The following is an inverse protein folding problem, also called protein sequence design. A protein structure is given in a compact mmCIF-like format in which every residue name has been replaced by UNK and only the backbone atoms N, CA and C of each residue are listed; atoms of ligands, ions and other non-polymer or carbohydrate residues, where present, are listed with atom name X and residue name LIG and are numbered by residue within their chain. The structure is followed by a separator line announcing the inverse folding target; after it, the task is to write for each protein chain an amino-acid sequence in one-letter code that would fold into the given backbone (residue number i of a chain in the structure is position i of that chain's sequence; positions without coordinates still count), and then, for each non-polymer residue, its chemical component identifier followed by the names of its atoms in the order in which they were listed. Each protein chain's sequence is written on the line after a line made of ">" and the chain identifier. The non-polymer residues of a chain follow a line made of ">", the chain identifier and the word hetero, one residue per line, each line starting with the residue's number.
data_IF_871522816863
#
_entry.id   IF_871522816863
#
_cell.length_a   1.000
_cell.length_b   1.000
_cell.length_c   1.000
_cell.angle_alpha   90.00
_cell.angle_beta   90.00
_cell.angle_gamma   90.00
#
_symmetry.space_group_name_H-M   'P 1'
#
loop_
_entity.id
_entity.type
_entity.pdbx_description
1 polymer ?
#
# COMPACT_ATOMS: atom_id res chain seq x y z
N UNK A 1 8.06 2.47 -17.25
CA UNK A 1 9.05 3.94 -17.75
C UNK A 1 10.59 3.51 -17.24
N UNK A 2 11.40 4.09 -17.31
CA UNK A 2 13.12 3.82 -16.85
C UNK A 2 12.87 5.35 -16.02
N UNK A 3 13.11 5.80 -14.83
CA UNK A 3 13.09 6.70 -14.67
C UNK A 3 14.59 6.90 -13.79
N UNK A 4 15.93 5.71 -13.61
CA UNK A 4 16.91 6.00 -13.26
C UNK A 4 17.73 5.02 -14.28
N UNK A 5 19.09 5.57 -14.47
CA UNK A 5 20.50 5.41 -15.71
C UNK A 5 20.74 6.59 -16.25
N UNK A 6 21.77 6.68 -17.52
CA UNK A 6 22.27 7.41 -18.35
C UNK A 6 21.52 7.06 -19.46
N UNK A 7 21.11 7.85 -20.64
CA UNK A 7 20.54 8.39 -21.51
C UNK A 7 19.17 7.76 -21.72
N UNK A 8 18.24 7.35 -20.64
CA UNK A 8 17.09 7.66 -20.86
C UNK A 8 16.26 7.49 -21.54
N UNK A 9 16.74 8.86 -21.78
CA UNK A 9 15.64 10.09 -23.08
C UNK A 9 15.71 9.57 -24.57
N UNK A 10 16.72 8.50 -24.74
CA UNK A 10 17.36 7.77 -25.93
C UNK A 10 16.12 6.86 -26.31
N UNK A 11 15.73 5.93 -25.18
CA UNK A 11 15.09 4.90 -25.01
C UNK A 11 13.84 4.90 -25.52
N UNK A 12 13.88 4.40 -26.90
CA UNK A 12 12.27 4.39 -27.27
C UNK A 12 11.42 3.55 -27.06
N UNK A 13 9.39 3.62 -27.17
CA UNK A 13 9.04 1.98 -26.11
C UNK A 13 7.81 2.15 -27.62
N UNK A 14 7.22 1.55 -27.84
CA UNK A 14 6.03 0.62 -28.88
C UNK A 14 6.75 0.23 -29.69
N UNK A 15 6.12 -0.83 -30.44
CA UNK A 15 6.50 -1.46 -32.32
C UNK A 15 7.32 -0.37 -33.05
N UNK A 16 8.42 -0.70 -33.23
CA UNK A 16 9.24 0.03 -33.88
C UNK A 16 8.84 -0.86 -35.51
N UNK A 17 8.72 -1.89 -35.87
CA UNK A 17 8.68 -2.76 -36.91
C UNK A 17 7.99 -3.52 -36.61
N UNK A 18 7.05 -3.86 -37.60
CA UNK A 18 6.30 -5.06 -37.86
C UNK A 18 5.97 -5.43 -38.91
N UNK A 19 6.84 -6.98 -39.01
CA UNK A 19 6.81 -7.58 -39.92
C UNK A 19 5.58 -9.36 -40.26
N UNK A 20 4.62 -9.39 -40.91
CA UNK A 20 3.94 -10.28 -41.23
C UNK A 20 4.16 -11.22 -42.20
N UNK A 21 4.84 -12.54 -41.82
CA UNK A 21 4.95 -13.48 -42.32
C UNK A 21 3.78 -14.61 -42.77
N UNK A 22 3.69 -15.02 -43.56
CA UNK A 22 2.67 -16.76 -43.35
C UNK A 22 2.05 -16.66 -43.13
N UNK A 23 0.97 -15.70 -42.78
CA UNK A 23 -0.66 -15.82 -42.37
C UNK A 23 -1.45 -17.02 -42.98
N UNK A 24 -1.38 -18.15 -42.83
CA UNK A 24 -2.34 -19.25 -43.21
C UNK A 24 -3.26 -19.28 -41.67
N UNK A 25 -3.56 -18.52 -40.86
CA UNK A 25 -4.12 -18.22 -40.07
C UNK A 25 -5.98 -17.32 -40.02
N UNK A 26 -5.58 -17.07 -41.28
CA UNK A 26 -6.99 -15.57 -41.98
C UNK A 26 -7.09 -14.56 -40.50
N UNK A 27 -7.96 -13.55 -40.91
CA UNK A 27 -8.18 -12.44 -39.76
C UNK A 27 -8.62 -12.70 -38.30
N UNK A 28 -7.95 -12.25 -37.27
CA UNK A 28 -8.41 -12.12 -36.22
C UNK A 28 -9.20 -10.91 -36.28
N UNK A 29 -10.66 -10.35 -35.73
CA UNK A 29 -11.50 -9.44 -35.72
C UNK A 29 -11.25 -8.82 -33.75
N UNK A 30 -10.57 -7.58 -33.61
CA UNK A 30 -10.19 -6.91 -32.58
C UNK A 30 -11.43 -5.82 -32.55
N UNK A 31 -12.48 -5.73 -33.29
CA UNK A 31 -13.59 -4.42 -33.37
C UNK A 31 -14.29 -4.70 -32.37
N UNK A 32 -14.65 -5.77 -31.59
CA UNK A 32 -15.43 -5.83 -30.56
C UNK A 32 -15.00 -6.18 -29.01
N UNK A 33 -13.72 -5.66 -28.68
CA UNK A 33 -13.04 -5.88 -27.38
C UNK A 33 -13.89 -4.72 -26.60
N UNK A 34 -14.64 -4.84 -25.62
CA UNK A 34 -14.90 -3.76 -25.07
C UNK A 34 -14.21 -3.53 -23.77
N UNK A 35 -13.26 -2.29 -24.46
CA UNK A 35 -12.04 -2.07 -23.25
C UNK A 35 -12.43 -1.03 -22.61
N UNK A 36 -14.22 -0.50 -22.60
CA UNK A 36 -14.37 0.40 -21.55
C UNK A 36 -15.92 -0.02 -20.60
N UNK A 37 -15.81 0.54 -19.30
CA UNK A 37 -16.60 -0.17 -18.57
C UNK A 37 -17.02 0.98 -17.75
N UNK A 38 -18.34 1.83 -17.05
CA UNK A 38 -18.57 2.67 -16.55
C UNK A 38 -19.88 1.27 -14.97
N UNK A 39 -19.73 2.47 -13.85
CA UNK A 39 -20.70 2.25 -13.53
C UNK A 39 -20.88 3.29 -12.01
N UNK A 40 -22.13 3.85 -11.54
CA UNK A 40 -22.51 4.63 -10.73
C UNK A 40 -22.31 4.06 -9.28
N UNK A 41 -21.94 4.26 -8.24
CA UNK A 41 -21.47 4.14 -7.04
C UNK A 41 -21.73 4.83 -5.86
N UNK A 42 -22.53 4.79 -3.86
CA UNK A 42 -22.70 5.54 -3.55
C UNK A 42 -21.13 5.69 -2.97
N UNK A 43 -20.84 6.80 -1.89
CA UNK A 43 -19.63 6.78 -1.01
C UNK A 43 -19.76 6.11 0.30
N UNK A 44 -19.11 5.34 0.56
CA UNK A 44 -19.16 4.44 2.09
C UNK A 44 -18.98 5.65 2.99
N UNK A 45 -19.55 5.35 4.07
CA UNK A 45 -19.55 6.48 5.01
C UNK A 45 -18.54 6.37 5.77
N UNK A 46 -18.59 7.65 6.68
CA UNK A 46 -17.57 7.91 7.43
C UNK A 46 -16.40 8.27 7.04
N UNK A 47 -14.87 8.15 7.52
CA UNK A 47 -13.65 8.85 7.08
C UNK A 47 -12.26 8.37 6.58
N UNK A 48 -12.70 7.12 6.55
CA UNK A 48 -11.61 5.65 6.39
C UNK A 48 -11.24 6.01 5.07
N UNK A 49 -9.54 5.80 4.74
CA UNK A 49 -9.75 5.78 3.40
C UNK A 49 -10.36 4.92 2.16
N UNK A 50 -10.57 5.33 1.23
CA UNK A 50 -11.51 4.29 0.19
C UNK A 50 -10.33 3.89 -0.78
N UNK A 51 -10.57 1.87 -0.97
CA UNK A 51 -10.01 1.79 -2.17
C UNK A 51 -10.88 1.04 -2.92
N UNK A 52 -10.38 0.78 -4.42
CA UNK A 52 -10.76 -0.32 -5.08
C UNK A 52 -10.15 -1.69 -5.04
N UNK A 53 -11.32 -2.92 -4.96
CA UNK A 53 -10.60 -4.06 -4.74
C UNK A 53 -10.69 -4.55 -6.57
N UNK A 54 -9.25 -4.91 -7.19
CA UNK A 54 -9.55 -4.94 -8.62
C UNK A 54 -9.40 -6.31 -8.73
N UNK A 55 -9.18 -7.64 -7.92
CA UNK A 55 -8.44 -8.70 -7.96
C UNK A 55 -9.07 -9.28 -9.41
N UNK A 56 -10.06 -8.99 -9.61
CA UNK A 56 -11.25 -9.72 -10.75
C UNK A 56 -10.67 -8.85 -12.27
N UNK A 57 -9.84 -8.21 -12.55
CA UNK A 57 -9.79 -7.37 -13.33
C UNK A 57 -8.17 -7.44 -14.20
N UNK A 58 -7.96 -7.34 -15.53
CA UNK A 58 -6.77 -7.64 -16.15
C UNK A 58 -5.33 -6.49 -15.60
N UNK A 59 -5.68 -5.47 -16.92
CA UNK A 59 -4.65 -4.36 -16.95
C UNK A 59 -5.40 -3.38 -17.38
N UNK A 60 -5.24 -1.92 -16.79
CA UNK A 60 -5.75 -0.57 -17.73
C UNK A 60 -5.61 0.15 -16.51
N UNK A 61 -6.74 1.28 -16.67
CA UNK A 61 -6.43 2.47 -16.33
C UNK A 61 -7.90 2.42 -15.66
N UNK A 62 -8.41 3.77 -14.46
CA UNK A 62 -8.90 3.48 -13.49
C UNK A 62 -9.50 5.49 -13.40
N UNK A 63 -10.86 6.01 -13.74
CA UNK A 63 -10.99 6.82 -12.99
C UNK A 63 -12.47 7.27 -12.18
N UNK A 64 -12.38 8.23 -11.46
CA UNK A 64 -13.63 8.34 -10.59
C UNK A 64 -14.05 10.20 -10.90
N UNK A 65 -15.47 10.62 -10.98
CA UNK A 65 -15.38 11.42 -11.23
C UNK A 65 -14.90 11.87 -12.52
N UNK A 66 -14.28 11.39 -13.28
CA UNK A 66 -13.48 12.65 -14.13
C UNK A 66 -12.05 12.69 -13.57
N UNK A 67 -11.15 11.98 -12.14
CA UNK A 67 -10.17 12.26 -12.15
C UNK A 67 -9.87 10.98 -12.06
N UNK A 68 -8.43 10.59 -12.91
CA UNK A 68 -7.63 9.64 -12.73
C UNK A 68 -7.27 9.20 -11.23
N UNK A 69 -7.59 7.67 -10.80
CA UNK A 69 -6.81 6.86 -9.71
C UNK A 69 -5.37 6.33 -9.77
N UNK A 70 -5.16 6.34 -11.51
CA UNK A 70 -3.97 5.40 -11.98
C UNK A 70 -3.79 4.56 -12.67
N UNK A 71 -3.09 3.39 -12.94
CA UNK A 71 -2.65 2.50 -13.94
C UNK A 71 -2.93 1.17 -12.47
N UNK A 72 -3.91 0.76 -13.19
CA UNK A 72 -3.69 -1.19 -12.38
C UNK A 72 -2.77 -2.38 -13.59
N UNK A 73 -2.56 -3.29 -12.51
CA UNK A 73 -2.15 -4.49 -12.88
C UNK A 73 -2.07 -5.52 -12.78
N UNK A 74 -3.74 -6.11 -12.31
CA UNK A 74 -3.51 -7.32 -11.61
C UNK A 74 -3.23 -8.36 -11.89
N UNK A 75 -3.29 -8.79 -13.86
CA UNK A 75 -2.57 -9.96 -14.22
C UNK A 75 -0.46 -9.97 -14.30
N UNK A 76 -0.21 -8.90 -13.38
CA UNK A 76 1.46 -9.11 -13.15
C UNK A 76 1.67 -9.27 -11.92
N UNK A 77 1.84 -10.71 -12.12
CA UNK A 77 1.60 -11.57 -10.81
C UNK A 77 3.16 -11.91 -10.73
N UNK A 78 3.36 -12.13 -8.92
CA UNK A 78 5.25 -11.91 -8.51
C UNK A 78 5.35 -13.65 -8.58
N UNK A 79 6.40 -14.14 -8.25
CA UNK A 79 7.21 -15.75 -8.24
C UNK A 79 5.47 -16.67 -7.62
N UNK A 80 5.05 -15.96 -6.76
CA UNK A 80 3.84 -16.92 -5.70
C UNK A 80 2.44 -16.93 -6.50
N UNK A 81 2.45 -16.07 -7.68
CA UNK A 81 1.56 -16.40 -8.30
C UNK A 81 0.12 -14.87 -8.04
N UNK A 82 0.71 -14.24 -6.97
CA UNK A 82 -0.51 -13.27 -6.17
C UNK A 82 -0.16 -12.00 -6.90
N UNK A 83 -1.37 -11.21 -7.46
CA UNK A 83 -0.75 -9.70 -8.05
C UNK A 83 -0.14 -8.64 -7.20
N UNK A 84 0.77 -7.91 -7.64
CA UNK A 84 1.65 -7.00 -7.00
C UNK A 84 1.01 -6.06 -6.35
N UNK A 85 -0.26 -5.69 -7.05
CA UNK A 85 -1.28 -4.78 -6.24
C UNK A 85 -2.67 -4.81 -6.58
N UNK A 86 -3.66 -5.06 -5.41
CA UNK A 86 -4.71 -5.19 -5.95
C UNK A 86 -5.65 -4.39 -5.38
N UNK A 87 -5.47 -3.51 -4.68
CA UNK A 87 -5.99 -2.56 -3.72
C UNK A 87 -5.65 -1.23 -4.64
N UNK A 88 -6.86 -0.28 -5.39
CA UNK A 88 -5.96 1.08 -5.47
C UNK A 88 -6.92 2.15 -4.88
N UNK A 89 -5.67 3.15 -3.95
CA UNK A 89 -6.43 4.56 -3.50
C UNK A 89 -7.69 5.56 -4.21
N UNK A 90 -8.50 5.33 -3.55
CA UNK A 90 -9.24 6.51 -4.03
C UNK A 90 -9.42 7.17 -3.34
N UNK A 91 -9.11 8.84 -3.21
CA UNK A 91 -8.77 10.07 -2.60
C UNK A 91 -10.34 10.47 -2.22
N UNK A 92 -10.61 10.65 -0.98
CA UNK A 92 -11.94 11.01 -0.36
C UNK A 92 -12.50 12.19 -0.93
N UNK A 93 -11.32 13.47 -1.38
CA UNK A 93 -12.35 14.41 -1.86
C UNK A 93 -12.52 13.86 -3.53
N UNK A 94 -12.54 13.44 -3.71
CA UNK A 94 -12.58 12.75 -5.78
C UNK A 94 -14.21 12.28 -5.48
N UNK A 95 -14.49 12.10 -4.04
CA UNK A 95 -16.04 11.51 -4.08
C UNK A 95 -17.08 12.29 -3.40
N UNK A 96 -18.38 12.25 -4.21
CA UNK A 96 -20.08 13.57 -3.57
C UNK A 96 -20.16 12.13 -2.91
N UNK A 97 -21.28 12.57 -1.70
CA UNK A 97 -21.89 11.24 -0.80
C UNK A 97 -22.52 10.53 -1.95
N UNK A 98 -23.09 10.44 -3.31
CA UNK A 98 -24.19 9.38 -3.82
C UNK A 98 -23.13 10.42 -5.15
N UNK A 99 -23.76 8.72 -6.38
CA UNK A 99 -23.99 8.84 -7.83
C UNK A 99 -22.02 9.03 -8.20
N UNK A 100 -21.38 8.63 -7.46
CA UNK A 100 -19.97 8.56 -8.38
C UNK A 100 -19.81 7.95 -9.57
N UNK A 101 -19.48 8.69 -10.45
CA UNK A 101 -18.72 7.38 -11.89
C UNK A 101 -17.51 7.01 -11.57
N UNK A 102 -17.59 5.75 -11.53
CA UNK A 102 -16.41 5.05 -11.71
C UNK A 102 -16.26 5.12 -13.15
N UNK A 103 -15.17 4.84 -13.85
CA UNK A 103 -14.78 4.60 -15.50
C UNK A 103 -13.59 3.79 -15.44
N UNK A 104 -13.99 2.52 -15.83
CA UNK A 104 -12.72 1.74 -16.10
C UNK A 104 -12.21 1.10 -17.49
N UNK A 105 -10.82 1.40 -17.82
CA UNK A 105 -10.29 1.16 -19.12
C UNK A 105 -9.81 0.11 -19.20
N UNK A 106 -10.23 -1.79 -19.87
CA UNK A 106 -9.46 -2.95 -19.37
C UNK A 106 -8.99 -3.06 -21.05
N UNK A 107 -7.90 -4.04 -20.98
CA UNK A 107 -6.83 -4.41 -21.60
C UNK A 107 -6.44 -5.93 -21.96
N UNK A 108 -6.62 -6.34 -20.87
CA UNK A 108 -6.61 -8.26 -20.63
C UNK A 108 -7.86 -8.77 -20.50
N UNK A 109 -8.93 -8.03 -20.23
CA UNK A 109 -10.16 -8.64 -19.80
C UNK A 109 -9.98 -9.23 -18.32
N UNK A 110 -11.70 -8.81 -17.93
CA UNK A 110 -11.81 -8.83 -16.76
C UNK A 110 -13.27 -9.21 -16.14
N UNK A 111 -13.85 -8.41 -15.22
CA UNK A 111 -15.11 -8.97 -14.61
C UNK A 111 -15.58 -7.57 -13.49
N UNK A 112 -15.98 -6.53 -14.16
CA UNK A 112 -15.92 -5.38 -13.88
C UNK A 112 -17.20 -5.53 -13.00
N UNK A 113 -18.33 -6.42 -12.54
CA UNK A 113 -19.15 -6.65 -11.66
C UNK A 113 -18.51 -7.27 -10.42
N UNK A 114 -17.11 -7.59 -10.41
CA UNK A 114 -16.87 -8.07 -9.13
C UNK A 114 -16.03 -7.19 -8.52
N UNK A 115 -15.48 -6.32 -9.27
CA UNK A 115 -15.27 -4.80 -8.63
C UNK A 115 -15.37 -4.67 -7.32
N UNK A 116 -14.67 -4.17 -6.16
CA UNK A 116 -15.13 -3.70 -4.75
C UNK A 116 -15.16 -2.41 -3.91
N UNK A 117 -15.85 -1.92 -3.91
CA UNK A 117 -15.17 -0.57 -2.89
C UNK A 117 -14.99 -0.81 -1.70
N UNK A 118 -14.00 -0.70 -0.91
CA UNK A 118 -13.28 -1.20 0.30
C UNK A 118 -13.24 0.09 0.93
N UNK A 119 -13.72 -0.11 2.17
CA UNK A 119 -13.00 1.35 3.31
C UNK A 119 -11.64 0.45 4.03
N UNK A 120 -10.58 0.98 3.94
CA UNK A 120 -9.53 0.76 4.58
C UNK A 120 -9.43 1.11 5.93
N UNK A 121 -9.31 0.28 6.69
CA UNK A 121 -9.33 0.39 8.11
C UNK A 121 -7.80 0.12 8.80
N UNK A 122 -7.23 1.06 9.03
CA UNK A 122 -5.90 0.94 9.81
C UNK A 122 -5.98 1.14 11.57
N UNK A 123 -6.76 0.11 11.82
CA UNK A 123 -6.55 0.13 13.35
C UNK A 123 -5.11 -0.68 13.91
N UNK A 124 -4.49 -1.46 12.91
CA UNK A 124 -3.57 -1.97 13.15
C UNK A 124 -2.21 -1.20 12.70
N UNK A 125 -1.00 -0.83 13.60
CA UNK A 125 -0.08 0.39 13.18
C UNK A 125 1.31 -0.82 13.65
N UNK A 126 1.92 -1.38 12.80
CA UNK A 126 3.23 -2.04 13.23
C UNK A 126 4.50 -1.19 12.39
N UNK A 127 5.58 -1.74 13.73
CA UNK A 127 7.14 -1.25 12.73
C UNK A 127 7.54 -2.28 13.47
N UNK A 128 8.89 -2.64 12.70
CA UNK A 128 10.69 -3.38 13.56
C UNK A 128 11.58 -2.37 13.13
N UNK A 129 12.17 -2.17 14.17
CA UNK A 129 13.09 -1.16 14.65
C UNK A 129 14.19 -2.10 14.77
N UNK A 130 15.48 -2.12 14.23
CA UNK A 130 16.51 -2.91 14.99
C UNK A 130 18.04 -2.20 15.02
N UNK A 131 19.02 -3.12 15.43
CA UNK A 131 20.34 -1.93 15.40
C UNK A 131 21.03 -1.81 14.14
N UNK A 132 20.24 -1.89 13.16
CA UNK A 132 21.02 -1.75 11.55
C UNK A 132 20.21 -0.90 11.31
N UNK A 133 19.40 -0.36 11.85
CA UNK A 133 18.61 1.03 11.05
C UNK A 133 19.60 1.85 11.61
N UNK A 134 19.25 2.92 10.51
CA UNK A 134 20.11 4.38 10.83
C UNK A 134 19.03 5.00 11.94
N UNK A 135 20.02 6.17 12.79
CA UNK A 135 18.77 6.77 13.45
C UNK A 135 18.02 7.75 12.97
N UNK A 136 16.92 8.42 13.13
CA UNK A 136 15.84 9.31 12.79
C UNK A 136 16.64 10.44 11.52
N UNK A 137 16.18 11.09 10.63
CA UNK A 137 16.80 12.03 9.70
C UNK A 137 17.12 13.67 10.46
N UNK A 138 16.00 13.82 11.41
CA UNK A 138 15.66 14.79 12.60
C UNK A 138 17.14 14.77 13.12
N UNK A 139 17.37 13.55 13.92
CA UNK A 139 18.66 13.70 14.83
C UNK A 139 20.24 13.81 13.98
N UNK A 140 20.05 14.42 12.56
CA UNK A 140 21.04 15.36 11.88
C UNK A 140 20.98 16.50 11.27
N UNK A 141 21.84 17.20 11.69
CA UNK A 141 21.69 19.02 11.06
C UNK A 141 23.10 18.87 10.14
N UNK A 142 23.21 19.85 9.20
CA UNK A 142 24.04 20.35 8.24
C UNK A 142 24.81 21.34 8.97
N UNK A 143 26.15 21.13 9.74
CA UNK A 143 26.66 23.11 9.87
C UNK A 143 28.12 22.92 9.31
N UNK A 144 28.20 24.07 8.50
CA UNK A 144 29.55 24.43 7.74
C UNK A 144 29.81 23.05 7.02
N UNK A 145 28.24 23.00 5.94
CA UNK A 145 28.87 21.59 4.89
C UNK A 145 28.83 20.48 5.66
N UNK A 146 29.01 19.91 6.84
CA UNK A 146 29.35 18.98 7.83
C UNK A 146 28.05 18.28 7.69
N UNK A 147 27.85 17.44 8.18
CA UNK A 147 26.41 16.78 8.74
C UNK A 147 27.24 16.27 10.10
N UNK A 148 26.09 16.32 11.27
CA UNK A 148 26.70 16.57 12.37
C UNK A 148 25.43 15.90 12.95
N UNK A 149 25.88 14.97 14.24
CA UNK A 149 24.11 14.87 15.01
C UNK A 149 24.15 16.18 16.26
N UNK A 150 23.00 16.28 15.17
CA UNK A 150 22.05 17.11 16.76
C UNK A 150 21.70 16.47 18.25
N UNK A 151 22.22 15.27 18.43
CA UNK A 151 21.82 14.27 19.68
C UNK A 151 22.83 13.52 19.75
N UNK A 152 23.46 13.49 20.84
CA UNK A 152 24.93 13.11 21.30
C UNK A 152 24.71 11.34 21.31
N UNK A 153 23.05 10.57 21.00
CA UNK A 153 23.03 9.40 21.20
C UNK A 153 22.13 9.12 20.05
N UNK A 154 22.06 9.30 19.06
CA UNK A 154 21.43 9.11 17.34
C UNK A 154 21.64 7.20 17.30
N UNK A 155 20.44 7.15 17.84
CA UNK A 155 19.87 5.38 17.92
C UNK A 155 18.58 4.95 17.12
N UNK A 156 18.49 4.01 16.63
CA UNK A 156 16.76 4.10 16.19
C UNK A 156 16.06 3.73 16.87
N UNK A 157 14.92 4.68 16.25
CA UNK A 157 14.16 4.79 17.44
C UNK A 157 12.55 4.56 16.61
N UNK A 158 11.68 3.50 17.28
CA UNK A 158 10.02 3.78 16.72
C UNK A 158 9.50 4.94 17.46
N UNK A 159 8.35 5.58 16.88
CA UNK A 159 7.48 6.71 16.98
C UNK A 159 6.07 6.12 16.51
N UNK A 160 5.25 5.58 17.32
CA UNK A 160 3.48 5.09 16.82
C UNK A 160 2.82 6.00 17.41
N UNK A 161 2.24 6.53 16.52
CA UNK A 161 0.89 7.53 16.89
C UNK A 161 0.07 7.17 15.86
N UNK A 162 -1.59 7.04 16.59
CA UNK A 162 -2.89 6.70 15.93
C UNK A 162 -2.94 7.57 15.01
N UNK A 163 -4.03 7.75 14.09
CA UNK A 163 -3.89 9.04 12.89
C UNK A 163 -5.46 9.44 13.35
N UNK A 164 -5.32 10.72 13.24
CA UNK A 164 -6.52 11.36 14.03
C UNK A 164 -6.62 11.09 15.14
N UNK A 165 -8.39 11.18 15.94
CA UNK A 165 -8.43 11.15 17.38
C UNK A 165 -8.70 9.85 17.92
N UNK A 166 -7.59 8.82 16.99
CA UNK A 166 -7.35 7.57 17.53
C UNK A 166 -6.73 7.63 18.73
N UNK A 167 -6.67 6.56 19.83
CA UNK A 167 -6.10 5.98 20.72
C UNK A 167 -5.68 4.92 20.86
N UNK A 168 -4.26 4.36 21.48
CA UNK A 168 -3.63 3.08 21.36
C UNK A 168 -4.09 2.66 22.25
N UNK A 169 -4.78 1.59 22.14
CA UNK A 169 -5.36 0.50 23.65
C UNK A 169 -5.03 -1.12 23.80
N UNK A 170 -4.20 -1.13 22.97
CA UNK A 170 -2.79 -2.29 22.93
C UNK A 170 -1.41 -2.16 22.50
N UNK A 171 -0.90 -2.75 23.09
CA UNK A 171 0.56 -3.15 22.14
C UNK A 171 0.97 -5.05 22.26
N UNK A 172 0.53 -5.29 20.79
CA UNK A 172 1.07 -6.68 20.78
C UNK A 172 2.70 -6.84 20.28
N UNK A 173 3.27 -7.23 21.28
CA UNK A 173 4.62 -7.30 21.38
C UNK A 173 4.86 -8.69 20.53
N UNK A 174 5.73 -8.88 19.62
CA UNK A 174 5.62 -10.28 18.91
C UNK A 174 7.20 -10.67 19.41
N UNK A 175 8.62 -10.33 19.35
CA UNK A 175 10.07 -10.88 19.79
C UNK A 175 10.70 -9.25 19.90
N UNK A 176 11.70 -9.44 21.13
CA UNK A 176 12.65 -8.74 20.97
C UNK A 176 13.93 -9.78 20.63
N UNK A 177 14.73 -9.57 19.67
CA UNK A 177 15.49 -10.33 18.73
C UNK A 177 15.29 -10.58 17.22
N UNK A 178 14.36 -11.78 16.75
CA UNK A 178 14.35 -12.35 14.90
C UNK A 178 12.85 -12.48 15.06
N UNK A 179 12.20 -11.62 15.35
CA UNK A 179 10.69 -12.19 15.16
C UNK A 179 10.62 -12.22 13.62
N UNK A 180 9.03 -12.82 12.97
CA UNK A 180 9.25 -13.54 11.49
C UNK A 180 7.11 -13.41 11.41
N UNK A 181 7.46 -12.98 10.16
CA UNK A 181 5.97 -13.03 9.41
C UNK A 181 5.68 -11.34 9.46
N UNK A 182 4.60 -10.98 9.32
CA UNK A 182 3.60 -9.75 8.78
C UNK A 182 3.09 -8.69 9.50
N UNK A 183 2.57 -7.62 9.60
CA UNK A 183 2.08 -7.00 10.49
C UNK A 183 0.36 -7.39 10.26
N UNK A 184 0.49 -7.34 12.13
CA UNK A 184 -1.29 -8.27 12.75
C UNK A 184 -0.97 -9.50 12.93
N UNK A 185 0.45 -10.36 12.20
CA UNK A 185 0.81 -11.81 12.25
C UNK A 185 2.26 -12.07 12.19
N UNK A 186 2.54 -11.41 13.21
CA UNK A 186 4.13 -11.77 13.74
C UNK A 186 4.19 -12.76 14.81
N UNK A 187 5.24 -13.61 14.52
CA UNK A 187 5.62 -14.44 15.32
C UNK A 187 7.04 -14.97 16.12
N UNK A 188 7.25 -15.28 17.03
CA UNK A 188 8.19 -15.35 17.78
C UNK A 188 9.20 -16.25 16.97
N UNK A 189 10.11 -15.27 16.90
CA UNK A 189 11.74 -16.18 16.17
C UNK A 189 12.60 -16.95 16.90
N UNK A 190 13.69 -17.55 16.37
CA UNK A 190 14.51 -18.47 17.26
C UNK A 190 15.42 -17.83 18.21
N UNK A 191 15.18 -16.23 18.33
CA UNK A 191 16.27 -15.58 18.75
C UNK A 191 14.95 -14.67 19.98
N UNK A 192 14.95 -14.65 20.85
CA UNK A 192 13.63 -14.55 22.02
C UNK A 192 14.40 -14.21 23.28
N UNK A 193 13.96 -12.74 23.94
CA UNK A 193 14.23 -12.67 25.37
C UNK A 193 12.56 -12.60 25.50
N UNK A 194 11.82 -13.37 27.13
CA UNK A 194 10.82 -13.64 27.46
C UNK A 194 10.21 -12.75 28.22
N UNK A 195 11.41 -12.00 28.61
CA UNK A 195 11.29 -10.93 29.88
C UNK A 195 10.81 -9.67 28.96
N UNK A 196 11.32 -9.56 27.59
CA UNK A 196 11.08 -8.09 26.86
C UNK A 196 9.56 -7.68 26.61
N UNK A 197 8.35 -8.88 26.50
CA UNK A 197 6.86 -8.80 26.22
C UNK A 197 6.65 -8.42 27.40
N UNK A 198 6.61 -8.32 28.47
CA UNK A 198 6.50 -7.98 29.76
C UNK A 198 6.76 -6.73 30.31
N UNK A 199 7.96 -6.26 29.23
CA UNK A 199 8.19 -4.89 30.16
C UNK A 199 7.79 -4.23 28.52
N UNK A 200 7.03 -4.22 27.66
CA UNK A 200 6.67 -3.66 26.39
C UNK A 200 5.42 -3.94 26.86
N UNK A 201 4.10 -4.64 27.21
CA UNK A 201 2.92 -4.58 27.38
C UNK A 201 2.64 -4.10 29.13
N UNK A 202 3.64 -3.24 29.64
CA UNK A 202 3.58 -2.76 31.37
C UNK A 202 3.20 -1.00 30.53
N UNK A 203 3.14 -0.79 29.09
CA UNK A 203 2.55 0.73 28.89
C UNK A 203 1.16 0.50 28.69
N UNK A 204 0.39 0.21 29.95
CA UNK A 204 -0.77 0.00 29.24
C UNK A 204 -1.96 1.40 29.95
N UNK A 205 -1.81 2.42 28.71
CA UNK A 205 -3.32 3.58 29.34
C UNK A 205 -4.54 2.71 29.14
N UNK A 206 -4.93 3.91 30.43
CA UNK A 206 -6.87 3.71 30.96
C UNK A 206 -7.21 4.02 29.60
N UNK A 207 -8.22 3.08 28.76
CA UNK A 207 -8.52 3.90 28.22
C UNK A 207 -10.09 3.86 28.61
N UNK A 208 -11.04 5.08 27.87
CA UNK A 208 -12.40 4.76 28.64
C UNK A 208 -13.53 4.56 27.30
N UNK A 209 -14.52 4.37 27.58
CA UNK A 209 -15.56 3.44 26.59
C UNK A 209 -15.86 3.94 25.55
N UNK A 210 -15.52 5.31 25.51
CA UNK A 210 -16.09 6.34 23.99
C UNK A 210 -15.06 6.42 23.10
N UNK A 211 -13.51 6.46 23.41
CA UNK A 211 -12.45 6.66 22.57
C UNK A 211 -12.09 5.17 21.58
N UNK A 212 -12.39 6.32 20.21
CA UNK A 212 -12.45 5.42 18.57
C UNK A 212 -10.84 4.86 18.92
N UNK A 213 -10.53 3.59 19.00
CA UNK A 213 -9.51 2.96 19.18
C UNK A 213 -8.48 1.91 18.24
N UNK A 214 -7.20 2.28 18.12
CA UNK A 214 -6.35 1.09 17.22
C UNK A 214 -5.60 0.58 18.45
N UNK A 215 -5.34 -0.64 17.78
CA UNK A 215 -4.33 -1.87 18.44
C UNK A 215 -2.76 -1.33 17.52
N UNK A 216 -1.98 -1.05 18.48
CA UNK A 216 -0.51 -1.28 17.93
C UNK A 216 -0.17 -2.47 17.88
N UNK A 217 1.06 -2.67 17.13
CA UNK A 217 1.67 -4.35 17.40
C UNK A 217 3.08 -3.61 16.49
N UNK A 218 3.22 -3.73 17.91
CA UNK A 218 5.33 -2.78 18.01
C UNK A 218 6.22 -3.76 18.07
N UNK A 219 6.82 -4.15 17.56
CA UNK A 219 8.18 -4.80 16.86
C UNK A 219 9.37 -4.50 17.65
N UNK A 220 9.88 -4.34 18.62
CA UNK A 220 11.31 -3.98 18.97
C UNK A 220 12.35 -5.46 18.46
N UNK A 221 12.62 -5.29 17.51
CA UNK A 221 13.76 -6.52 17.41
C UNK A 221 15.40 -5.74 17.84
#
# INVERSE_FOLDING_TARGET
>A
MKDSGAYLEHRLAGVHTVVIQGLNAGTLDLSHSVWGHQRYFDAPSGHDPVALEMSSMGKGLVWVNGESIGRYWISYLNPLGKASQSGYHVPRSFLKPKDNLMVVFEEHGGKPEDIQIMMVKRDDICTVVSDLHPANVRSWSRKNSQIQSVDDDAKPEARLKCTGKKVIQSIDFASFGNPDGMCGNFTVGSCHTPQAKAVAEKVKKRLSADDDTCTDSAILS
#
